data_IF_199588096125
#
_entry.id   IF_199588096125
#
_cell.length_a   1.000
_cell.length_b   1.000
_cell.length_c   1.000
_cell.angle_alpha   90.00
_cell.angle_beta   90.00
_cell.angle_gamma   90.00
#
_symmetry.space_group_name_H-M   'P 1'
#
loop_
_entity.id
_entity.type
_entity.pdbx_description
1 polymer ?
#
# COMPACT_ATOMS: atom_id res chain seq x y z
N UNK A 1 -54.50 -54.22 -32.75
CA UNK A 1 -54.54 -54.61 -31.84
C UNK A 1 -53.86 -55.08 -30.86
N UNK A 2 -53.64 -53.98 -29.35
CA UNK A 2 -52.57 -54.30 -28.08
C UNK A 2 -51.00 -54.04 -28.95
N UNK A 3 -50.28 -53.22 -27.90
CA UNK A 3 -50.78 -52.62 -26.40
C UNK A 3 -49.67 -51.73 -26.35
N UNK A 4 -49.85 -50.42 -25.87
CA UNK A 4 -48.87 -49.53 -24.88
C UNK A 4 -47.27 -50.16 -24.80
N UNK A 5 -46.35 -48.89 -25.16
CA UNK A 5 -45.49 -48.63 -23.72
C UNK A 5 -45.71 -46.64 -23.36
N UNK A 6 -45.63 -46.72 -22.27
CA UNK A 6 -45.53 -45.30 -21.66
C UNK A 6 -44.12 -45.12 -21.43
N UNK A 7 -43.65 -43.86 -21.99
CA UNK A 7 -41.97 -43.45 -21.80
C UNK A 7 -42.31 -41.98 -20.97
N UNK A 8 -41.88 -41.78 -19.49
CA UNK A 8 -41.89 -40.27 -19.32
C UNK A 8 -40.77 -39.49 -19.74
N UNK A 9 -41.61 -38.57 -20.44
CA UNK A 9 -40.54 -37.20 -20.93
C UNK A 9 -40.45 -36.54 -19.58
N UNK A 10 -39.04 -36.10 -18.95
CA UNK A 10 -38.52 -35.38 -18.19
C UNK A 10 -37.88 -34.51 -18.61
N UNK A 11 -38.34 -33.28 -19.33
CA UNK A 11 -37.33 -32.38 -19.76
C UNK A 11 -36.41 -31.90 -18.76
N UNK A 12 -35.20 -32.40 -19.26
CA UNK A 12 -33.78 -31.80 -18.65
C UNK A 12 -33.67 -30.76 -18.91
N UNK A 13 -34.33 -29.28 -18.20
CA UNK A 13 -33.79 -28.13 -18.84
C UNK A 13 -32.32 -27.93 -18.05
N UNK A 14 -31.08 -28.18 -18.95
CA UNK A 14 -29.83 -27.48 -19.03
C UNK A 14 -29.60 -26.14 -18.48
N UNK A 15 -29.73 -25.83 -17.72
CA UNK A 15 -29.12 -24.71 -17.15
C UNK A 15 -27.77 -23.96 -17.57
N UNK A 16 -27.68 -22.81 -18.04
CA UNK A 16 -26.32 -22.45 -18.87
C UNK A 16 -25.36 -22.01 -17.70
N UNK A 17 -24.07 -22.71 -18.07
CA UNK A 17 -23.16 -22.76 -16.72
C UNK A 17 -22.72 -21.04 -17.33
N UNK A 18 -22.82 -21.08 -15.70
CA UNK A 18 -21.62 -19.71 -15.29
C UNK A 18 -20.46 -19.88 -15.23
N UNK A 19 -19.92 -19.82 -16.73
CA UNK A 19 -18.25 -19.14 -16.35
C UNK A 19 -18.46 -18.21 -15.51
N UNK A 20 -17.65 -18.73 -13.91
CA UNK A 20 -16.55 -17.61 -13.30
C UNK A 20 -15.70 -16.53 -13.58
N UNK A 21 -16.90 -15.69 -14.41
CA UNK A 21 -15.42 -14.03 -14.56
C UNK A 21 -14.95 -13.89 -13.18
N UNK A 22 -13.88 -14.32 -12.72
CA UNK A 22 -12.93 -13.97 -11.97
C UNK A 22 -12.25 -13.02 -12.41
N UNK A 23 -13.15 -11.57 -12.00
CA UNK A 23 -12.64 -10.30 -12.04
C UNK A 23 -13.85 -9.89 -10.93
N UNK A 24 -13.40 -9.81 -9.44
CA UNK A 24 -13.53 -9.31 -8.42
C UNK A 24 -12.57 -8.33 -8.35
N UNK A 25 -12.94 -6.80 -9.36
CA UNK A 25 -12.30 -5.65 -8.79
C UNK A 25 -12.48 -5.20 -7.86
N UNK A 26 -11.41 -5.37 -6.55
CA UNK A 26 -11.40 -4.95 -5.27
C UNK A 26 -11.64 -3.60 -5.14
N UNK A 27 -12.87 -3.86 -4.22
CA UNK A 27 -13.53 -2.34 -4.15
C UNK A 27 -13.81 -1.65 -3.23
N UNK A 28 -13.18 -0.35 -3.72
CA UNK A 28 -13.15 1.00 -2.65
C UNK A 28 -13.80 0.99 -1.47
N UNK A 29 -12.68 1.16 0.03
CA UNK A 29 -13.64 0.91 1.26
C UNK A 29 -13.07 2.44 2.10
N UNK A 30 -13.98 3.00 2.74
CA UNK A 30 -14.06 4.20 3.11
C UNK A 30 -13.57 4.10 4.64
N UNK A 31 -12.58 2.80 4.58
CA UNK A 31 -11.35 2.84 5.88
C UNK A 31 -10.60 4.01 5.95
N UNK A 32 -10.55 5.03 5.31
CA UNK A 32 -9.65 5.90 4.98
C UNK A 32 -10.24 7.10 6.27
N UNK A 33 -11.56 7.28 6.52
CA UNK A 33 -12.18 8.49 7.40
C UNK A 33 -11.87 7.42 9.09
N UNK A 34 -11.56 6.62 9.32
CA UNK A 34 -11.05 5.87 10.43
C UNK A 34 -9.49 6.11 10.69
N UNK A 35 -9.20 6.08 10.01
CA UNK A 35 -7.53 6.45 9.90
C UNK A 35 -6.61 6.90 8.57
N UNK A 36 -5.89 8.09 8.63
CA UNK A 36 -5.22 8.52 7.63
C UNK A 36 -4.10 8.02 7.74
N UNK A 37 -2.77 8.61 7.69
CA UNK A 37 -1.92 7.98 7.95
C UNK A 37 -1.32 7.51 8.80
N UNK A 38 -1.36 8.11 10.28
CA UNK A 38 -1.07 7.41 11.90
C UNK A 38 0.38 7.12 11.78
N UNK A 39 1.47 7.76 11.21
CA UNK A 39 2.65 7.71 11.44
C UNK A 39 3.26 7.58 12.59
N UNK A 40 3.19 8.77 13.30
CA UNK A 40 2.82 8.95 15.19
C UNK A 40 2.64 7.54 15.81
N UNK A 41 1.51 7.23 15.48
CA UNK A 41 1.41 5.86 16.42
C UNK A 41 1.76 4.93 15.85
N UNK A 42 1.99 4.58 14.78
CA UNK A 42 2.67 3.60 14.02
C UNK A 42 3.83 3.41 14.69
N UNK A 43 5.25 4.31 14.59
CA UNK A 43 6.25 4.08 15.49
C UNK A 43 6.55 3.69 16.44
N UNK A 44 5.28 4.56 17.58
CA UNK A 44 5.13 3.79 18.57
C UNK A 44 5.03 2.55 19.11
N UNK A 45 3.67 2.66 18.19
CA UNK A 45 3.36 0.58 18.19
C UNK A 45 4.84 0.14 17.81
N UNK A 46 5.43 0.19 16.60
CA UNK A 46 6.58 -0.68 16.60
C UNK A 46 7.53 -0.69 17.25
N UNK A 47 8.34 0.61 17.92
CA UNK A 47 9.09 0.52 19.18
C UNK A 47 8.63 0.03 20.38
N UNK A 48 7.12 -0.48 20.59
CA UNK A 48 7.00 -1.11 21.58
C UNK A 48 6.66 -2.78 21.27
N UNK A 49 6.92 -2.73 19.85
CA UNK A 49 6.52 -4.12 19.50
C UNK A 49 7.80 -5.20 20.35
N UNK A 50 7.15 -6.91 20.63
CA UNK A 50 7.82 -7.64 20.89
C UNK A 50 7.62 -8.52 19.88
N UNK A 51 8.91 -8.83 19.56
CA UNK A 51 9.15 -9.66 18.09
C UNK A 51 9.04 -11.35 18.96
N UNK A 52 9.65 -11.88 20.40
CA UNK A 52 9.55 -12.85 20.70
C UNK A 52 7.71 -13.66 21.34
N UNK A 53 6.54 -12.58 21.06
CA UNK A 53 5.07 -12.35 20.99
C UNK A 53 4.65 -12.52 20.30
N UNK A 54 3.17 -13.23 20.22
CA UNK A 54 2.73 -13.12 19.22
C UNK A 54 1.86 -11.84 19.01
N UNK A 55 1.37 -11.95 17.55
CA UNK A 55 0.38 -10.51 17.02
C UNK A 55 -0.50 -10.46 17.63
N UNK A 56 -1.00 -11.21 18.34
CA UNK A 56 -2.43 -11.26 19.21
C UNK A 56 -1.89 -10.69 20.99
N UNK A 57 -1.33 -11.36 21.45
CA UNK A 57 -0.46 -11.08 23.04
C UNK A 57 0.46 -9.59 22.66
N UNK A 58 0.65 -9.13 21.44
CA UNK A 58 1.11 -7.52 21.15
C UNK A 58 -0.41 -7.04 21.24
N UNK A 59 -0.55 -7.09 20.32
CA UNK A 59 -2.33 -6.46 20.45
C UNK A 59 -2.71 -5.94 21.73
N UNK A 60 -3.17 -6.81 22.27
CA UNK A 60 -3.64 -7.20 23.90
C UNK A 60 -3.33 -6.47 24.96
N UNK A 61 -1.78 -6.48 24.37
CA UNK A 61 -0.67 -5.73 25.86
C UNK A 61 -0.87 -4.65 25.41
N UNK A 62 -0.85 -4.16 24.02
CA UNK A 62 -0.56 -2.66 23.51
C UNK A 62 -1.93 -1.85 23.62
N UNK A 63 -3.21 -2.55 23.80
CA UNK A 63 -4.44 -2.08 24.33
C UNK A 63 -4.14 -1.90 25.81
N UNK A 64 -4.07 -2.65 26.62
CA UNK A 64 -4.08 -2.77 28.00
C UNK A 64 -3.40 -1.97 28.99
N UNK A 65 -2.01 -1.38 28.31
CA UNK A 65 -1.17 -0.40 28.97
C UNK A 65 -1.39 0.89 28.01
N UNK A 66 -2.13 0.78 27.45
CA UNK A 66 -2.25 2.50 26.67
C UNK A 66 -1.12 3.40 25.90
N UNK A 67 -0.74 2.46 25.33
CA UNK A 67 0.91 2.99 25.31
C UNK A 67 0.68 4.18 24.05
N UNK A 68 -0.60 4.70 23.12
CA UNK A 68 -0.84 5.58 22.25
C UNK A 68 -1.31 6.83 23.17
N UNK A 69 -1.40 6.65 24.51
CA UNK A 69 -1.64 7.60 25.47
C UNK A 69 -3.13 8.11 25.26
N UNK A 70 -3.93 7.41 24.35
CA UNK A 70 -5.27 7.82 24.19
C UNK A 70 -6.53 7.58 25.23
N UNK A 71 -7.48 8.97 25.32
CA UNK A 71 -8.57 8.83 25.82
C UNK A 71 -9.72 8.00 25.66
N UNK A 72 -9.52 7.36 24.38
CA UNK A 72 -10.58 6.66 24.26
C UNK A 72 -10.42 5.04 23.64
N UNK A 73 -10.76 4.29 24.35
CA UNK A 73 -10.60 2.88 24.21
C UNK A 73 -10.97 2.27 22.41
N UNK A 74 -12.15 2.85 22.10
CA UNK A 74 -12.51 2.61 20.57
C UNK A 74 -11.41 3.01 19.84
N UNK A 75 -10.93 4.69 20.19
CA UNK A 75 -10.17 4.85 19.03
C UNK A 75 -9.14 4.41 19.01
N UNK A 76 -8.21 3.35 20.10
CA UNK A 76 -7.46 2.91 19.83
C UNK A 76 -7.37 1.29 19.06
N UNK A 77 -8.46 0.68 19.59
CA UNK A 77 -8.99 -0.20 18.66
C UNK A 77 -8.91 -0.24 17.00
N UNK A 78 -9.34 1.10 16.75
CA UNK A 78 -9.83 1.64 15.49
C UNK A 78 -8.14 1.80 14.46
N UNK A 79 -6.99 2.58 15.51
CA UNK A 79 -5.43 2.45 15.02
C UNK A 79 -5.24 0.79 15.03
N UNK A 80 -5.48 -0.40 16.26
CA UNK A 80 -4.41 -1.45 16.24
C UNK A 80 -5.24 -2.12 14.81
N UNK A 81 -6.67 -1.83 14.23
CA UNK A 81 -6.98 -3.19 13.61
C UNK A 81 -6.32 -2.31 11.81
N UNK A 82 -6.17 -1.08 11.97
CA UNK A 82 -5.27 -0.47 10.42
C UNK A 82 -4.10 -0.84 10.14
N UNK A 83 -3.55 -1.05 12.04
CA UNK A 83 -2.60 -1.01 11.51
C UNK A 83 -2.18 -2.32 11.31
N UNK A 84 -2.81 -3.48 11.30
CA UNK A 84 -2.91 -4.83 11.27
C UNK A 84 -2.80 -5.35 9.98
N UNK A 85 -3.77 -4.30 9.03
CA UNK A 85 -4.55 -4.54 7.70
C UNK A 85 -3.04 -4.23 6.99
N UNK A 86 -2.32 -3.38 7.31
CA UNK A 86 -1.23 -2.36 6.71
C UNK A 86 0.18 -2.95 6.67
N UNK A 87 -0.26 -3.42 7.90
CA UNK A 87 1.72 -4.08 8.68
C UNK A 87 2.02 -5.66 8.82
N UNK A 88 0.78 -5.91 9.14
CA UNK A 88 1.15 -7.56 10.04
C UNK A 88 0.33 -8.74 9.12
N UNK A 89 0.00 -8.40 7.78
CA UNK A 89 -0.34 -9.46 6.85
C UNK A 89 0.62 -10.23 6.22
N UNK A 90 2.16 -9.30 6.48
CA UNK A 90 3.08 -10.16 5.72
C UNK A 90 3.80 -10.16 7.54
N UNK A 91 4.48 -11.78 7.86
CA UNK A 91 4.72 -11.39 8.73
C UNK A 91 6.65 -10.96 8.49
N UNK A 92 7.47 -11.09 7.24
CA UNK A 92 8.56 -10.65 6.76
C UNK A 92 8.51 -9.60 6.96
N UNK A 93 7.70 -8.35 6.42
CA UNK A 93 7.38 -6.88 6.67
C UNK A 93 7.23 -6.49 8.23
N UNK A 94 6.36 -6.49 8.82
CA UNK A 94 6.27 -6.89 10.59
C UNK A 94 7.73 -7.14 10.91
N UNK A 95 8.63 -7.59 10.55
CA UNK A 95 9.81 -8.26 11.42
C UNK A 95 10.77 -7.17 10.98
N UNK A 96 11.21 -6.84 9.77
CA UNK A 96 11.52 -5.70 9.08
C UNK A 96 11.50 -4.27 9.55
N UNK A 97 9.58 -3.95 9.61
CA UNK A 97 9.79 -2.56 10.31
C UNK A 97 10.11 -2.47 11.77
N UNK A 98 10.07 -3.45 12.77
CA UNK A 98 10.15 -3.39 14.02
C UNK A 98 11.84 -3.22 14.03
N UNK A 99 12.19 -3.94 13.12
CA UNK A 99 13.74 -3.92 13.14
C UNK A 99 13.80 -2.68 12.87
N UNK A 100 13.90 -1.76 11.65
CA UNK A 100 14.10 -1.04 11.72
C UNK A 100 14.25 0.36 12.20
N UNK A 101 12.53 0.67 12.76
CA UNK A 101 12.39 1.23 14.02
C UNK A 101 13.05 0.91 14.91
N UNK A 102 13.68 -0.12 16.20
CA UNK A 102 14.35 -0.40 16.96
C UNK A 102 15.46 0.36 16.80
N UNK A 103 16.34 -0.01 15.39
CA UNK A 103 17.74 0.34 14.83
C UNK A 103 17.80 1.72 14.64
N UNK A 104 16.68 2.87 15.21
CA UNK A 104 16.67 4.11 14.80
C UNK A 104 17.06 4.10 13.54
N UNK A 105 16.50 3.87 12.46
CA UNK A 105 16.34 4.21 10.61
C UNK A 105 15.98 5.51 10.84
N UNK A 106 16.30 6.18 9.91
CA UNK A 106 15.75 7.42 9.38
C UNK A 106 14.84 7.78 9.04
N UNK A 107 14.16 8.79 10.32
CA UNK A 107 12.75 8.69 10.47
C UNK A 107 11.89 9.34 8.68
N UNK A 108 12.82 10.24 7.61
CA UNK A 108 12.12 9.95 6.16
C UNK A 108 12.29 8.99 5.78
N UNK A 109 13.20 7.85 6.03
CA UNK A 109 13.01 6.83 4.45
C UNK A 109 12.09 5.79 5.50
N UNK A 110 11.60 5.81 6.86
CA UNK A 110 10.98 5.01 7.16
C UNK A 110 9.15 5.46 6.91
N UNK A 111 9.20 6.82 6.94
CA UNK A 111 8.07 7.21 6.37
C UNK A 111 7.27 6.70 5.09
N UNK A 112 8.47 6.60 4.10
CA UNK A 112 8.35 6.37 2.72
C UNK A 112 8.38 4.51 2.42
N UNK A 113 8.55 3.89 3.28
CA UNK A 113 8.21 2.10 4.17
C UNK A 113 6.97 2.25 4.14
N UNK A 114 6.45 3.46 5.49
CA UNK A 114 5.05 3.48 6.30
C UNK A 114 3.99 3.45 5.00
N UNK A 115 4.08 4.34 4.16
CA UNK A 115 3.34 5.00 2.90
C UNK A 115 3.75 3.80 1.79
N UNK A 116 4.76 3.76 1.57
CA UNK A 116 4.35 2.00 0.25
C UNK A 116 3.23 1.15 0.56
N UNK A 117 3.73 0.57 2.57
CA UNK A 117 2.73 -0.61 2.46
C UNK A 117 1.33 -0.08 3.08
N UNK A 118 1.13 0.99 3.35
CA UNK A 118 -0.24 1.45 3.22
C UNK A 118 -1.16 1.86 2.07
N UNK A 119 -0.10 2.17 0.88
CA UNK A 119 -1.17 2.50 0.09
C UNK A 119 -1.22 0.94 -0.50
N UNK A 120 -0.47 -0.23 -0.54
CA UNK A 120 -0.42 -1.63 -0.67
C UNK A 120 -1.45 -1.98 0.08
N UNK A 121 -1.73 -2.08 0.87
CA UNK A 121 -3.17 -2.62 1.70
C UNK A 121 -4.68 -1.92 1.74
N UNK A 122 -4.43 -0.47 1.34
CA UNK A 122 -5.24 0.13 0.72
C UNK A 122 -5.60 1.08 -1.45
N UNK A 123 -6.44 0.07 -1.83
CA UNK A 123 -6.93 0.65 -2.78
C UNK A 123 -6.84 1.49 -3.29
N UNK A 124 -7.90 2.71 -2.46
CA UNK A 124 -8.58 3.70 -2.64
C UNK A 124 -7.20 4.94 -2.44
N UNK A 125 -6.45 4.92 -1.02
CA UNK A 125 -4.87 5.33 -1.29
C UNK A 125 -4.11 4.97 -2.36
N UNK A 126 -4.15 3.98 -2.93
CA UNK A 126 -3.25 3.63 -3.87
C UNK A 126 -3.64 4.32 -5.41
N UNK A 127 -4.71 4.16 -5.73
CA UNK A 127 -5.52 4.49 -6.81
C UNK A 127 -5.41 6.55 -6.97
N UNK A 128 -5.99 6.58 -5.70
CA UNK A 128 -5.95 7.83 -6.02
C UNK A 128 -4.53 9.06 -6.35
N UNK A 129 -3.36 8.06 -6.10
CA UNK A 129 -2.12 8.46 -6.55
C UNK A 129 -2.04 8.02 -8.27
N UNK A 130 -2.10 7.12 -8.20
CA UNK A 130 -2.14 6.53 -9.89
C UNK A 130 -2.69 6.52 -10.93
N UNK A 131 -4.46 7.01 -10.42
CA UNK A 131 -5.32 7.44 -11.27
C UNK A 131 -5.90 8.79 -11.20
N UNK A 132 -5.54 9.71 -10.50
CA UNK A 132 -5.92 11.23 -10.16
C UNK A 132 -4.29 11.74 -10.11
N UNK A 133 -3.92 11.86 -9.25
CA UNK A 133 -2.31 12.47 -9.14
C UNK A 133 -1.40 12.60 -10.26
N UNK A 134 -1.03 11.14 -10.80
CA UNK A 134 -0.33 11.03 -11.99
C UNK A 134 -0.52 11.62 -13.37
N UNK A 135 -1.62 11.45 -13.60
CA UNK A 135 -2.43 12.27 -14.66
C UNK A 135 -2.87 13.64 -14.70
N UNK A 136 -2.79 14.32 -13.55
CA UNK A 136 -2.63 15.44 -13.15
C UNK A 136 -1.06 15.76 -13.51
N UNK A 137 -0.37 15.28 -12.38
CA UNK A 137 1.33 16.04 -13.22
C UNK A 137 1.60 15.50 -14.75
N UNK A 138 1.27 14.67 -15.09
CA UNK A 138 1.63 14.74 -17.05
C UNK A 138 0.92 15.66 -17.43
N UNK A 139 -0.23 16.34 -17.02
CA UNK A 139 -0.50 17.36 -17.94
C UNK A 139 -0.23 18.74 -17.00
N UNK A 140 1.30 18.61 -16.64
CA UNK A 140 1.72 19.80 -15.76
C UNK A 140 1.05 20.52 -14.63
N UNK A 141 -0.05 19.62 -13.99
CA UNK A 141 -1.12 20.41 -12.53
C UNK A 141 -0.39 19.64 -11.37
N UNK A 142 0.48 21.03 -10.73
CA UNK A 142 0.83 20.25 -9.32
C UNK A 142 0.11 21.24 -8.35
N UNK A 143 -0.56 21.84 -8.69
CA UNK A 143 -2.03 22.40 -7.44
C UNK A 143 -3.07 21.27 -7.22
N UNK A 144 -3.68 21.39 -6.27
CA UNK A 144 -4.66 20.21 -5.87
C UNK A 144 -5.79 21.20 -6.08
N UNK A 145 -6.55 21.08 -7.00
CA UNK A 145 -7.87 21.81 -6.93
C UNK A 145 -9.05 20.39 -5.72
N UNK A 146 -9.53 20.74 -4.48
CA UNK A 146 -10.26 20.13 -3.75
C UNK A 146 -11.75 19.24 -4.78
N UNK A 147 -12.33 20.41 -5.13
CA UNK A 147 -13.74 20.10 -5.83
C UNK A 147 -13.28 19.09 -6.98
N UNK A 148 -12.18 19.27 -7.79
CA UNK A 148 -11.80 17.81 -8.95
C UNK A 148 -11.33 16.86 -8.49
N UNK A 149 -10.35 16.88 -7.36
CA UNK A 149 -10.08 15.56 -6.68
C UNK A 149 -11.80 14.58 -6.07
N UNK A 150 -12.68 15.86 -5.70
CA UNK A 150 -13.63 14.93 -4.80
C UNK A 150 -14.28 14.62 -6.35
N UNK A 151 -14.72 15.20 -7.38
CA UNK A 151 -15.05 14.90 -8.28
C UNK A 151 -14.55 13.60 -9.09
N UNK A 152 -13.48 12.95 -9.13
CA UNK A 152 -13.05 12.42 -9.37
C UNK A 152 -13.13 10.78 -8.98
N UNK A 153 -13.53 11.37 -7.33
CA UNK A 153 -14.24 9.68 -6.27
C UNK A 153 -15.57 10.00 -6.80
N UNK A 154 -16.10 11.07 -6.71
CA UNK A 154 -17.99 10.61 -7.27
C UNK A 154 -18.22 9.91 -8.90
N UNK A 155 -17.39 10.38 -9.65
CA UNK A 155 -16.79 9.33 -11.00
C UNK A 155 -16.95 7.69 -10.66
N UNK A 156 -15.80 7.93 -9.82
CA UNK A 156 -15.46 6.50 -9.05
C UNK A 156 -17.04 5.59 -8.24
N UNK A 157 -17.34 6.36 -7.64
CA UNK A 157 -18.66 6.11 -7.09
C UNK A 157 -19.91 5.64 -7.97
N UNK A 158 -20.30 6.26 -9.00
CA UNK A 158 -21.17 6.40 -10.21
C UNK A 158 -20.61 5.30 -10.88
N UNK A 159 -19.42 5.09 -11.16
CA UNK A 159 -18.73 3.41 -11.93
C UNK A 159 -19.25 2.15 -10.86
N UNK A 160 -19.81 2.48 -9.81
CA UNK A 160 -19.93 1.03 -8.59
C UNK A 160 -18.74 0.92 -8.08
N UNK A 161 -17.81 1.47 -8.33
CA UNK A 161 -16.64 1.36 -7.46
C UNK A 161 -16.29 0.96 -6.25
N UNK A 162 -17.32 1.42 -5.47
CA UNK A 162 -17.16 1.58 -4.07
C UNK A 162 -17.84 -0.07 -3.04
N UNK A 163 -17.74 0.00 -1.95
CA UNK A 163 -18.28 -1.07 -1.34
C UNK A 163 -19.72 -0.26 -0.82
N UNK A 164 -20.43 -0.54 -1.05
CA UNK A 164 -21.69 0.04 -0.76
C UNK A 164 -22.12 1.19 -1.78
N UNK A 165 -23.21 1.83 -1.26
CA UNK A 165 -23.76 3.59 -1.64
C UNK A 165 -23.05 4.00 -0.53
N UNK A 166 -22.13 5.54 -1.49
CA UNK A 166 -21.71 6.77 -0.68
C UNK A 166 -22.17 7.50 -0.92
N UNK A 167 -22.99 8.36 0.01
CA UNK A 167 -23.47 10.01 0.03
C UNK A 167 -22.71 10.80 -0.42
N UNK A 168 -22.98 12.31 -0.80
CA UNK A 168 -22.18 13.05 -1.01
C UNK A 168 -21.47 13.59 0.55
N UNK A 169 -21.84 13.53 1.05
CA UNK A 169 -21.42 13.68 2.83
C UNK A 169 -20.34 12.76 3.00
N UNK A 170 -20.66 11.90 2.50
CA UNK A 170 -19.28 10.66 2.29
C UNK A 170 -18.36 10.99 1.69
N UNK A 171 -18.35 10.91 0.38
CA UNK A 171 -17.56 11.39 -0.57
C UNK A 171 -16.75 12.29 -0.21
N UNK A 172 -17.22 13.74 0.15
CA UNK A 172 -16.56 14.81 0.83
C UNK A 172 -15.47 14.26 2.19
N UNK A 173 -15.74 13.75 2.83
CA UNK A 173 -14.87 13.25 3.90
C UNK A 173 -14.10 12.35 3.78
N UNK A 174 -14.22 11.60 2.82
CA UNK A 174 -13.31 11.03 2.03
C UNK A 174 -12.44 11.73 1.29
N UNK A 175 -12.80 12.53 0.69
CA UNK A 175 -12.06 13.06 -0.05
C UNK A 175 -11.04 14.32 0.91
N UNK A 176 -11.48 14.56 1.67
CA UNK A 176 -10.73 15.35 2.56
C UNK A 176 -9.86 14.58 3.29
N UNK A 177 -9.93 13.08 4.01
CA UNK A 177 -9.18 12.35 4.42
C UNK A 177 -7.88 12.23 3.75
N UNK A 178 -8.14 11.30 2.61
CA UNK A 178 -7.19 10.81 1.28
C UNK A 178 -6.46 12.50 1.20
N UNK A 179 -6.52 12.99 1.11
CA UNK A 179 -6.11 14.46 0.74
C UNK A 179 -5.06 14.99 2.20
N UNK A 180 -5.41 14.43 3.29
CA UNK A 180 -4.78 15.15 4.78
C UNK A 180 -3.72 14.05 5.27
N UNK A 181 -4.40 12.78 4.13
CA UNK A 181 -3.53 11.43 4.32
C UNK A 181 -2.04 11.40 3.39
N UNK A 182 -2.14 11.94 2.18
CA UNK A 182 -1.31 11.47 1.40
C UNK A 182 0.03 13.46 1.60
N UNK A 183 -1.04 14.17 2.54
CA UNK A 183 -0.04 14.97 3.08
C UNK A 183 0.76 14.78 3.88
N UNK A 184 0.21 14.05 5.23
CA UNK A 184 0.83 13.45 6.46
C UNK A 184 2.06 12.12 5.66
N UNK A 185 1.84 11.62 4.46
CA UNK A 185 2.90 10.72 3.74
C UNK A 185 4.05 11.21 3.02
N UNK A 186 3.83 12.99 2.70
CA UNK A 186 4.66 13.58 2.14
C UNK A 186 4.61 13.22 0.75
N UNK A 187 3.52 13.07 -0.05
CA UNK A 187 3.18 13.13 -1.26
C UNK A 187 2.58 14.22 -1.84
N UNK A 188 1.74 15.05 -0.71
CA UNK A 188 1.00 16.13 -1.22
C UNK A 188 1.88 17.58 0.31
N UNK A 189 2.28 18.67 -0.40
CA UNK A 189 2.79 19.12 0.96
C UNK A 189 1.37 20.42 0.49
N UNK A 190 1.67 20.94 1.61
CA UNK A 190 0.67 22.29 1.65
C UNK A 190 -0.52 22.03 3.05
N UNK A 191 -1.31 23.10 3.60
CA UNK A 191 -2.21 23.07 4.71
C UNK A 191 -3.48 23.08 3.87
N UNK A 192 -3.79 24.67 3.77
CA UNK A 192 -4.71 24.78 3.12
C UNK A 192 -4.74 24.53 1.49
N UNK A 193 -3.45 25.39 0.91
CA UNK A 193 -3.54 25.09 -0.70
C UNK A 193 -2.54 23.59 -0.61
N UNK A 194 -3.13 22.75 -1.40
CA UNK A 194 -2.50 21.37 -1.23
C UNK A 194 -1.42 21.69 -2.70
N UNK A 195 -0.51 21.17 -3.09
CA UNK A 195 0.53 20.79 -4.07
C UNK A 195 0.95 19.18 -4.03
N UNK A 196 1.22 19.11 -5.51
CA UNK A 196 1.60 17.28 -5.36
C UNK A 196 3.54 18.22 -4.93
N UNK A 197 3.86 17.44 -4.15
CA UNK A 197 5.08 17.34 -3.55
C UNK A 197 6.46 16.88 -4.83
N UNK A 198 7.44 17.15 -4.60
CA UNK A 198 8.38 16.98 -5.35
C UNK A 198 8.42 15.36 -5.26
N UNK A 199 8.99 14.33 -5.97
CA UNK A 199 9.20 13.11 -5.52
C UNK A 199 10.83 13.09 -4.72
N UNK A 200 10.25 12.25 -3.74
CA UNK A 200 11.41 12.32 -2.71
C UNK A 200 11.54 10.90 -2.37
N UNK A 201 12.55 9.87 -2.18
CA UNK A 201 12.88 8.71 -2.32
C UNK A 201 14.24 8.35 -1.46
N UNK A 202 14.03 8.03 -0.21
CA UNK A 202 15.53 8.16 0.61
C UNK A 202 15.84 6.79 -0.13
N UNK A 203 17.37 6.54 -0.76
CA UNK A 203 17.72 5.64 -1.04
C UNK A 203 18.19 4.10 -0.61
N UNK A 204 17.89 3.95 0.87
CA UNK A 204 17.94 3.17 2.06
C UNK A 204 15.98 2.65 1.83
N UNK A 205 15.42 3.40 1.65
CA UNK A 205 13.86 3.17 1.50
C UNK A 205 13.24 2.45 0.31
N UNK A 206 14.21 3.10 -0.71
CA UNK A 206 13.72 2.82 -2.34
C UNK A 206 14.55 1.00 -2.18
N UNK A 207 16.17 1.23 -1.29
CA UNK A 207 16.86 -0.44 -1.35
C UNK A 207 15.91 -1.73 -0.85
N UNK A 208 14.94 -1.09 0.58
CA UNK A 208 13.94 -1.96 1.00
C UNK A 208 13.22 -2.68 0.11
N UNK A 209 12.60 -1.40 -0.91
CA UNK A 209 11.13 -1.42 -1.32
C UNK A 209 12.04 -2.68 -2.69
N UNK A 210 13.01 -2.56 -3.37
CA UNK A 210 13.13 -3.14 -4.54
C UNK A 210 13.44 -4.87 -3.78
N UNK A 211 14.15 -4.58 -2.57
CA UNK A 211 13.93 -5.81 -2.05
C UNK A 211 12.87 -6.80 -1.70
N UNK A 212 12.02 -5.84 -1.07
CA UNK A 212 10.35 -6.61 -0.70
C UNK A 212 10.07 -6.78 -1.91
N UNK A 213 10.10 -5.96 -3.35
CA UNK A 213 9.69 -6.33 -4.49
C UNK A 213 9.93 -7.63 -5.08
N UNK A 214 11.21 -7.82 -5.36
CA UNK A 214 12.31 -9.07 -5.75
C UNK A 214 11.74 -10.44 -5.13
N UNK A 215 11.53 -10.44 -3.83
CA UNK A 215 10.25 -11.74 -3.40
C UNK A 215 9.52 -11.97 -4.03
N UNK A 216 8.75 -11.03 -4.24
CA UNK A 216 7.39 -11.20 -4.69
C UNK A 216 7.15 -11.16 -6.67
N UNK A 217 8.61 -10.75 -7.50
CA UNK A 217 8.46 -10.38 -8.53
C UNK A 217 9.99 -10.75 -8.67
N UNK A 218 10.40 -12.13 -9.18
CA UNK A 218 12.13 -12.45 -9.55
C UNK A 218 12.75 -12.19 -10.72
N UNK A 219 11.91 -11.79 -11.77
CA UNK A 219 12.07 -11.14 -12.72
C UNK A 219 12.56 -9.59 -13.04
N UNK A 220 14.10 -9.73 -13.14
CA UNK A 220 14.42 -8.05 -13.18
C UNK A 220 13.14 -6.99 -13.78
N UNK A 221 13.55 -7.35 -15.11
CA UNK A 221 13.06 -6.68 -16.17
C UNK A 221 12.18 -6.57 -15.44
N UNK A 222 10.92 -7.40 -15.47
CA UNK A 222 9.57 -7.24 -14.31
C UNK A 222 9.35 -6.43 -13.50
N UNK A 223 10.20 -6.57 -12.55
CA UNK A 223 10.48 -5.48 -11.47
C UNK A 223 10.47 -4.50 -11.62
N UNK A 224 11.44 -3.77 -12.82
CA UNK A 224 11.91 -2.23 -13.19
C UNK A 224 9.81 -1.83 -13.85
N UNK A 225 9.35 -2.42 -14.53
CA UNK A 225 8.10 -2.63 -14.62
C UNK A 225 7.16 -2.42 -13.57
N UNK A 226 7.41 -2.93 -12.39
CA UNK A 226 6.11 -2.70 -11.82
C UNK A 226 5.33 -1.43 -11.15
N UNK A 227 3.72 -1.24 -11.57
CA UNK A 227 3.25 -0.01 -10.73
C UNK A 227 3.24 0.78 -9.65
N UNK A 228 3.91 -0.27 -8.81
CA UNK A 228 4.12 0.09 -7.38
C UNK A 228 4.79 1.50 -7.69
N UNK A 229 5.91 1.37 -8.34
CA UNK A 229 7.44 2.78 -8.52
C UNK A 229 6.03 4.17 -8.66
N UNK A 230 5.34 3.65 -9.30
CA UNK A 230 4.37 4.89 -9.64
C UNK A 230 4.22 5.65 -8.43
N UNK A 231 3.78 4.76 -7.58
CA UNK A 231 3.53 5.42 -5.52
C UNK A 231 4.71 6.62 -5.44
N UNK A 232 5.53 6.99 -6.10
CA UNK A 232 7.00 7.97 -5.71
C UNK A 232 6.98 8.94 -7.08
N UNK A 233 5.88 8.36 -8.48
CA UNK A 233 6.41 9.30 -9.56
C UNK A 233 7.54 8.99 -10.20
N UNK A 234 8.04 7.75 -10.42
CA UNK A 234 8.85 7.08 -10.94
C UNK A 234 8.64 6.59 -12.04
N UNK A 235 9.74 6.66 -12.73
CA UNK A 235 9.74 6.19 -14.37
C UNK A 235 10.38 4.41 -14.10
N UNK A 236 10.66 3.85 -15.40
CA UNK A 236 11.57 2.94 -15.52
C UNK A 236 12.86 2.97 -15.08
N UNK A 237 12.84 4.67 -15.91
CA UNK A 237 14.51 4.90 -15.88
C UNK A 237 14.56 5.71 -14.55
N UNK A 238 13.72 6.40 -14.20
CA UNK A 238 14.24 7.39 -12.93
C UNK A 238 14.86 5.69 -11.93
N UNK A 239 13.52 4.04 -12.09
CA UNK A 239 13.66 3.12 -11.05
C UNK A 239 15.15 2.79 -11.60
N UNK A 240 15.97 2.98 -12.77
CA UNK A 240 17.07 2.34 -12.98
C UNK A 240 18.02 3.08 -12.38
N UNK A 241 17.81 4.40 -12.57
CA UNK A 241 19.12 5.33 -11.76
C UNK A 241 18.97 5.22 -10.37
N UNK A 242 17.95 5.06 -10.14
CA UNK A 242 18.47 4.46 -8.26
C UNK A 242 18.85 3.33 -8.10
N UNK A 243 18.49 2.08 -8.90
CA UNK A 243 19.49 1.01 -8.87
C UNK A 243 20.81 1.17 -9.03
N UNK A 244 21.22 1.99 -9.85
CA UNK A 244 22.55 2.53 -10.14
C UNK A 244 23.43 2.84 -8.82
N UNK A 245 21.97 4.29 -8.45
CA UNK A 245 23.04 4.49 -7.05
C UNK A 245 23.02 3.65 -5.86
N UNK A 246 22.04 3.11 -5.69
CA UNK A 246 21.96 1.87 -4.61
C UNK A 246 23.35 1.17 -4.73
N UNK A 247 23.77 0.36 -5.55
CA UNK A 247 24.92 -0.66 -6.09
C UNK A 247 25.98 0.23 -5.96
N UNK A 248 25.95 1.70 -6.11
CA UNK A 248 27.07 2.20 -5.68
C UNK A 248 27.37 2.77 -4.31
N UNK A 249 26.49 2.42 -3.84
CA UNK A 249 26.57 2.35 -2.77
C UNK A 249 26.28 0.97 -1.68
N UNK A 250 26.43 0.00 -2.63
CA UNK A 250 26.88 -1.18 -2.01
C UNK A 250 25.57 -1.87 -1.20
N UNK A 251 24.21 -1.11 -1.56
CA UNK A 251 23.05 -1.17 -1.03
C UNK A 251 22.32 -3.32 -1.80
N UNK A 252 23.18 -2.79 -2.93
CA UNK A 252 22.86 -4.18 -3.97
C UNK A 252 23.79 -4.11 -5.04
N UNK A 253 23.41 -5.78 -6.13
CA UNK A 253 24.88 -5.59 -6.85
C UNK A 253 23.43 -5.49 -8.18
N UNK A 254 23.39 -4.60 -8.78
CA UNK A 254 23.37 -4.43 -10.46
C UNK A 254 23.89 -4.56 -11.46
N UNK A 255 23.44 -5.69 -12.14
CA UNK A 255 24.33 -6.00 -13.54
C UNK A 255 22.86 -6.29 -14.67
N UNK A 256 23.53 -5.55 -15.57
CA UNK A 256 22.48 -5.57 -16.93
C UNK A 256 23.64 -6.27 -18.25
N UNK A 257 22.51 -7.53 -18.70
CA UNK A 257 23.54 -8.01 -19.79
C UNK A 257 22.73 -7.87 -20.97
N UNK A 258 22.95 -7.17 -21.95
CA UNK A 258 21.64 -7.65 -22.91
C UNK A 258 19.82 -7.10 -22.16
N UNK A 259 19.32 -8.35 -22.04
CA UNK A 259 17.67 -8.10 -21.69
C UNK A 259 17.61 -8.95 -20.43
N UNK A 260 19.09 -9.57 -20.15
CA UNK A 260 19.41 -9.66 -18.19
C UNK A 260 19.60 -8.69 -17.73
N UNK A 261 18.56 -9.22 -16.42
CA UNK A 261 18.84 -8.20 -15.24
C UNK A 261 18.90 -8.73 -14.13
N UNK A 262 20.02 -8.86 -13.46
CA UNK A 262 20.49 -9.64 -12.15
C UNK A 262 20.40 -8.03 -11.07
N UNK A 263 19.79 -8.85 -10.13
CA UNK A 263 19.55 -8.30 -8.70
C UNK A 263 20.57 -8.91 -7.77
N UNK A 264 21.41 -8.83 -6.93
CA UNK A 264 21.87 -9.46 -5.98
C UNK A 264 21.96 -8.68 -4.36
N UNK A 265 21.14 -9.44 -3.39
CA UNK A 265 21.19 -8.40 -1.84
C UNK A 265 22.49 -9.13 -1.07
N UNK A 266 22.94 -8.61 -0.26
CA UNK A 266 23.52 -8.48 1.04
C UNK A 266 22.56 -9.71 1.96
N UNK A 267 21.63 -9.99 1.51
CA UNK A 267 20.21 -10.80 2.61
C UNK A 267 19.63 -11.58 2.20
N UNK A 268 19.32 -12.72 2.86
CA UNK A 268 17.97 -13.94 2.17
C UNK A 268 16.68 -13.46 2.43
N UNK A 269 16.60 -12.65 3.58
CA UNK A 269 15.13 -12.23 4.33
C UNK A 269 15.15 -10.77 4.60
N UNK A 270 13.70 -10.46 4.38
CA UNK A 270 13.59 -8.99 4.52
C UNK A 270 14.01 -8.26 5.86
N UNK A 271 14.16 -9.50 6.85
CA UNK A 271 14.59 -8.74 8.18
C UNK A 271 15.57 -8.68 8.25
N UNK A 272 16.60 -9.71 8.10
CA UNK A 272 18.25 -9.59 7.26
C UNK A 272 18.39 -8.01 6.84
N UNK A 273 18.00 -8.04 5.99
CA UNK A 273 17.92 -6.59 5.01
C UNK A 273 17.78 -5.43 5.53
N UNK A 274 16.26 -5.19 6.76
CA UNK A 274 16.83 -4.25 7.15
C UNK A 274 17.64 -3.85 9.29
N UNK A 275 18.36 -5.15 9.25
CA UNK A 275 19.73 -4.95 9.84
C UNK A 275 20.43 -4.53 9.12
N UNK A 276 20.76 -4.85 7.95
CA UNK A 276 21.65 -4.33 6.90
C UNK A 276 21.22 -2.75 6.96
N UNK A 277 20.19 -2.31 6.15
CA UNK A 277 19.99 -1.03 6.33
C UNK A 277 19.94 0.08 7.71
N UNK A 278 20.19 -0.55 8.64
CA UNK A 278 20.23 -0.07 9.68
C UNK A 278 21.12 0.51 10.47
N UNK A 279 22.34 0.01 9.96
CA UNK A 279 23.46 -0.14 10.20
C UNK A 279 24.88 1.07 9.43
N UNK A 280 23.69 1.84 8.82
CA UNK A 280 24.51 3.03 7.43
C UNK A 280 23.86 4.06 8.35
#
# INVERSE_FOLDING_TARGET
MVMTLQGLSMAIKTKPNKEKRLHTTASYTSKILKAGALIGDTKTLLSHWDATSTVTENIDRIQRENIFGKASRSRVKDILRIFQQRYLTEEPVNKALVTLVRRKFPSAALERLLYFHSARADKLLHDSVTKILIPMLEQGLVDINPNEFQRSLTKWVDEGKMTGHWSEITINRVSRSLLAALRDFGVLQGATNKKIAPAFLPIEAFAYIVFYLKLHQPSGVKLLQLPDWKLFFLSSEGVERFLFEAHQLELLEYHVAGSVTRLTFPAETLQEYANVLAQR
#
